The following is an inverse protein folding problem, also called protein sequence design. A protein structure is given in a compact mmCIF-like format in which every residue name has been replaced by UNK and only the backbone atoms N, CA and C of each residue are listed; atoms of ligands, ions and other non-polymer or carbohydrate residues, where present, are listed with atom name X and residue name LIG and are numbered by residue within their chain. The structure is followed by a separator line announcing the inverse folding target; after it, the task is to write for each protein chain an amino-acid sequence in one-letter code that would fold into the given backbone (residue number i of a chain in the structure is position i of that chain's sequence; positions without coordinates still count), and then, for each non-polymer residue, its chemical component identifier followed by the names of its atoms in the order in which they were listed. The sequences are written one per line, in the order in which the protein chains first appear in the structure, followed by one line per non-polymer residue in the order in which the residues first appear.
data_IF_321608631937
#
_entry.id   IF_321608631937
#
_cell.length_a   1.000
_cell.length_b   1.000
_cell.length_c   1.000
_cell.angle_alpha   90.00
_cell.angle_beta   90.00
_cell.angle_gamma   90.00
#
_symmetry.space_group_name_H-M   'P 1'
#
loop_
_entity.id
_entity.type
_entity.pdbx_description
1 polymer ?
#
# COMPACT_ATOMS: atom_id res chain seq x y z
N UNK A 1 41.17 3.17 -20.66
CA UNK A 1 40.24 4.04 -19.04
C UNK A 1 39.38 2.85 -18.74
N UNK A 2 39.36 3.29 -17.25
CA UNK A 2 37.89 2.46 -16.53
C UNK A 2 36.69 3.53 -16.39
N UNK A 3 36.04 3.39 -17.28
CA UNK A 3 34.94 4.34 -17.39
C UNK A 3 33.79 3.36 -16.19
N UNK A 4 33.29 3.92 -14.92
CA UNK A 4 32.91 3.64 -14.00
C UNK A 4 31.11 4.15 -14.84
N UNK A 5 30.78 2.79 -14.65
CA UNK A 5 29.54 2.92 -14.82
C UNK A 5 28.16 3.62 -14.04
N UNK A 6 28.85 4.40 -13.08
CA UNK A 6 27.82 5.42 -12.29
C UNK A 6 26.37 5.89 -12.44
N UNK A 7 26.64 6.09 -13.88
CA UNK A 7 25.20 6.00 -13.94
C UNK A 7 24.15 5.22 -14.06
N UNK A 8 24.87 4.04 -15.06
CA UNK A 8 24.29 2.63 -15.44
C UNK A 8 23.38 2.40 -13.81
N UNK A 9 24.17 2.52 -12.70
CA UNK A 9 23.94 1.82 -11.13
C UNK A 9 22.61 2.67 -10.41
N UNK A 10 23.25 4.12 -11.07
CA UNK A 10 22.21 5.16 -10.08
C UNK A 10 20.64 4.93 -11.24
N UNK A 11 20.71 4.53 -12.36
CA UNK A 11 19.67 4.51 -12.95
C UNK A 11 18.71 3.04 -12.59
N UNK A 12 19.87 1.92 -12.34
CA UNK A 12 18.95 0.68 -11.72
C UNK A 12 18.59 0.68 -10.53
N UNK A 13 19.68 1.55 -9.85
CA UNK A 13 18.72 1.70 -8.72
C UNK A 13 17.46 2.52 -8.58
N UNK A 14 17.33 3.55 -9.35
CA UNK A 14 16.13 4.44 -9.36
C UNK A 14 14.83 3.31 -9.85
N UNK A 15 15.32 2.44 -10.73
CA UNK A 15 14.27 1.34 -10.94
C UNK A 15 13.83 0.58 -10.50
N UNK A 16 14.93 0.19 -9.03
CA UNK A 16 14.91 -1.06 -8.24
C UNK A 16 14.14 -0.20 -7.01
N UNK A 17 13.95 0.96 -7.11
CA UNK A 17 13.23 1.72 -5.98
C UNK A 17 11.62 1.67 -6.87
N UNK A 18 11.79 1.98 -8.16
CA UNK A 18 10.07 2.65 -8.53
C UNK A 18 9.30 0.66 -8.48
N UNK A 19 10.44 0.02 -8.36
CA UNK A 19 9.66 -1.91 -9.15
C UNK A 19 9.51 -2.03 -7.28
N UNK A 20 10.18 -1.35 -6.58
CA UNK A 20 9.88 -2.33 -5.03
C UNK A 20 8.80 -0.89 -4.50
N UNK A 21 8.90 -0.11 -4.88
CA UNK A 21 7.90 1.24 -4.37
C UNK A 21 8.05 1.42 -3.00
N UNK A 22 9.01 1.67 -2.97
CA UNK A 22 9.16 2.31 -1.43
C UNK A 22 9.02 3.66 -1.13
N UNK A 23 8.49 4.38 -2.39
CA UNK A 23 8.31 6.02 -2.20
C UNK A 23 6.82 6.17 -1.89
N UNK A 24 5.81 5.36 -1.49
CA UNK A 24 4.68 5.44 -1.51
C UNK A 24 4.64 4.98 0.02
N UNK A 25 5.02 4.12 0.48
CA UNK A 25 5.10 4.03 1.71
C UNK A 25 6.00 4.84 2.72
N UNK A 26 7.11 5.40 2.33
CA UNK A 26 7.36 6.98 3.28
C UNK A 26 6.56 7.69 2.71
N UNK A 27 6.08 7.93 1.63
CA UNK A 27 4.81 9.32 2.05
C UNK A 27 4.24 9.02 2.40
N UNK A 28 3.68 7.96 2.85
CA UNK A 28 1.89 7.56 3.65
C UNK A 28 2.92 7.84 5.17
N UNK A 29 3.67 7.33 5.16
CA UNK A 29 4.19 7.26 6.19
C UNK A 29 4.88 8.89 7.04
N UNK A 30 4.75 9.59 6.27
CA UNK A 30 5.21 11.21 6.42
C UNK A 30 3.98 12.47 6.19
N UNK A 31 3.11 11.47 5.86
CA UNK A 31 1.92 12.46 5.26
C UNK A 31 0.70 12.36 6.53
N UNK A 32 1.09 10.95 7.07
CA UNK A 32 -0.17 10.85 7.79
C UNK A 32 -0.14 10.48 9.19
N UNK A 33 -0.55 11.26 10.56
CA UNK A 33 -0.12 10.75 11.64
C UNK A 33 -0.87 9.12 12.25
N UNK A 34 0.03 8.10 11.42
CA UNK A 34 -0.14 6.67 11.68
C UNK A 34 -0.43 6.49 13.42
N UNK A 35 -1.55 5.33 13.22
CA UNK A 35 -1.95 4.89 14.96
C UNK A 35 -0.66 3.87 14.78
N UNK A 36 -0.51 3.74 16.02
CA UNK A 36 0.76 2.44 16.82
C UNK A 36 -0.27 1.40 17.43
N UNK A 37 0.54 0.57 17.43
CA UNK A 37 -0.24 -1.34 17.61
C UNK A 37 -0.59 -1.19 19.46
N UNK A 38 -0.57 0.09 19.79
CA UNK A 38 -0.78 0.40 21.12
C UNK A 38 -2.14 1.54 21.58
N UNK A 39 -2.74 1.83 20.18
CA UNK A 39 -3.58 2.77 20.19
C UNK A 39 -4.71 1.96 19.71
N UNK A 40 -6.00 2.05 20.33
CA UNK A 40 -7.36 1.54 20.18
C UNK A 40 -7.80 1.61 19.16
N UNK A 41 -7.90 0.28 18.19
CA UNK A 41 -8.18 0.54 16.71
C UNK A 41 -9.65 -0.58 16.43
N UNK A 42 -10.41 -0.12 16.21
CA UNK A 42 -11.56 -1.38 16.16
C UNK A 42 -11.15 -2.32 14.71
N UNK A 43 -11.26 -3.32 14.68
CA UNK A 43 -11.05 -4.54 13.26
C UNK A 43 -11.94 -3.85 11.77
N UNK A 44 -11.39 -3.41 10.90
CA UNK A 44 -11.87 -3.10 10.12
C UNK A 44 -11.99 -3.83 8.41
N UNK A 45 -13.37 -4.72 8.03
CA UNK A 45 -13.52 -6.06 7.52
C UNK A 45 -13.95 -5.18 5.92
N UNK A 46 -13.22 -5.56 4.77
CA UNK A 46 -13.56 -5.46 3.28
C UNK A 46 -14.01 -6.59 2.81
N UNK A 47 -15.61 -6.01 2.29
CA UNK A 47 -16.49 -7.41 1.77
C UNK A 47 -16.42 -6.78 0.00
N UNK A 48 -16.24 -8.05 -0.16
CA UNK A 48 -16.04 -7.91 -2.01
C UNK A 48 -16.80 -8.23 -1.83
N UNK A 49 -18.27 -7.73 -3.49
CA UNK A 49 -19.02 -7.77 -3.48
C UNK A 49 -18.85 -8.18 -4.88
N UNK A 50 -19.80 -9.13 -5.78
CA UNK A 50 -20.46 -9.83 -7.08
C UNK A 50 -21.51 -9.74 -7.56
N UNK A 51 -22.09 -8.69 -8.18
CA UNK A 51 -23.02 -8.71 -8.55
C UNK A 51 -24.18 -8.41 -7.70
N UNK A 52 -24.22 -7.66 -7.02
CA UNK A 52 -24.31 -7.36 -5.56
C UNK A 52 -24.78 -8.81 -4.44
N UNK A 53 -23.91 -9.78 -4.77
CA UNK A 53 -23.75 -10.73 -3.82
C UNK A 53 -22.66 -10.49 -3.18
N UNK A 54 -22.43 -10.82 -1.52
CA UNK A 54 -20.86 -11.10 -1.47
C UNK A 54 -20.40 -11.70 -1.26
N UNK A 55 -19.01 -11.84 -2.10
CA UNK A 55 -18.30 -13.14 -2.21
C UNK A 55 -17.14 -13.27 -1.64
N UNK A 56 -16.52 -12.11 -0.85
CA UNK A 56 -15.48 -12.79 -0.01
C UNK A 56 -15.45 -11.38 1.32
N UNK A 57 -14.48 -11.74 2.06
CA UNK A 57 -14.37 -11.03 3.54
C UNK A 57 -13.32 -10.55 3.75
N UNK A 58 -12.15 -9.75 3.61
CA UNK A 58 -10.89 -9.58 3.67
C UNK A 58 -10.96 -8.99 4.93
N UNK A 59 -10.44 -9.40 5.61
CA UNK A 59 -9.74 -8.91 7.74
C UNK A 59 -9.08 -8.27 7.64
N UNK A 60 -8.96 -6.67 7.81
CA UNK A 60 -8.02 -5.85 7.65
C UNK A 60 -7.51 -5.96 9.68
N UNK A 61 -6.44 -6.76 9.77
CA UNK A 61 -5.98 -6.74 11.39
C UNK A 61 -5.71 -5.38 12.30
N UNK A 62 -5.50 -5.25 13.07
CA UNK A 62 -5.15 -4.14 14.15
C UNK A 62 -4.03 -3.89 13.86
N UNK A 63 -3.05 -4.47 13.75
CA UNK A 63 -1.68 -4.18 13.60
C UNK A 63 -0.82 -3.40 13.10
N UNK A 64 -1.19 -3.15 11.76
CA UNK A 64 -0.88 -2.71 10.46
C UNK A 64 -1.50 -1.38 10.44
N UNK A 65 -0.98 -0.33 10.76
CA UNK A 65 -1.98 1.06 10.11
C UNK A 65 -1.89 1.41 8.40
N UNK A 66 -0.68 0.92 7.88
CA UNK A 66 -1.26 1.01 6.27
C UNK A 66 -1.70 -0.22 5.54
N UNK A 67 -3.02 -0.62 4.43
CA UNK A 67 -2.63 -1.48 3.87
C UNK A 67 -3.25 -1.22 1.91
N UNK A 68 -2.03 -1.67 1.80
CA UNK A 68 -1.64 -1.40 -0.18
C UNK A 68 -2.65 -1.86 -0.87
N UNK A 69 -3.87 -1.33 -1.35
CA UNK A 69 -4.20 -2.19 -2.37
C UNK A 69 -3.84 -2.01 -4.13
N UNK A 70 -4.26 -3.25 -4.59
CA UNK A 70 -3.63 -3.13 -6.00
C UNK A 70 -3.38 -3.98 -6.70
N UNK A 71 -2.79 -4.08 -7.85
CA UNK A 71 -2.39 -5.35 -8.65
C UNK A 71 -1.13 -6.74 -8.25
N UNK A 72 0.10 -5.21 -7.66
CA UNK A 72 1.30 -5.91 -7.15
C UNK A 72 1.33 -7.03 -5.78
N UNK A 73 2.10 -8.13 -6.16
CA UNK A 73 2.31 -9.49 -5.01
C UNK A 73 2.65 -8.55 -3.13
N UNK A 74 3.54 -7.00 -3.64
CA UNK A 74 3.41 -6.88 -2.39
C UNK A 74 1.87 -5.97 -1.60
N UNK A 75 0.95 -5.91 -2.43
CA UNK A 75 -0.16 -5.49 -1.82
C UNK A 75 -0.99 -6.13 -0.81
N UNK A 76 -1.57 -5.69 0.44
CA UNK A 76 -2.47 -6.75 1.52
C UNK A 76 -3.88 -6.73 0.91
N UNK A 77 -3.98 -6.19 -0.25
CA UNK A 77 -5.51 -6.82 -0.92
C UNK A 77 -4.60 -6.79 -2.80
N UNK A 78 -4.74 -8.07 -3.18
CA UNK A 78 -4.71 -8.05 -4.69
C UNK A 78 -5.92 -7.89 -5.36
N UNK A 79 -5.89 -7.60 -6.68
CA UNK A 79 -7.16 -7.11 -7.39
C UNK A 79 -6.49 -7.41 -8.60
N UNK A 80 -7.50 -8.23 -9.35
CA UNK A 80 -7.16 -8.66 -10.46
C UNK A 80 -7.67 -7.74 -11.92
N UNK A 81 -8.43 -6.74 -11.48
CA UNK A 81 -9.01 -6.02 -12.86
C UNK A 81 -8.28 -5.72 -14.03
N UNK A 82 -7.84 -5.09 -14.79
CA UNK A 82 -6.99 -4.57 -16.00
C UNK A 82 -6.79 -3.04 -15.82
N UNK A 83 -7.53 -2.29 -15.29
CA UNK A 83 -7.87 -0.83 -15.12
C UNK A 83 -6.97 -0.57 -13.70
N UNK A 84 -6.55 -1.63 -12.85
CA UNK A 84 -6.07 -1.68 -11.65
C UNK A 84 -4.65 -1.28 -11.42
N UNK A 85 -4.00 -0.16 -10.91
CA UNK A 85 -2.30 -0.10 -11.09
C UNK A 85 -1.83 -0.89 -10.08
N UNK A 86 -0.42 -1.01 -10.32
CA UNK A 86 0.47 -1.93 -9.40
C UNK A 86 0.11 -1.72 -8.28
N UNK A 87 0.45 -0.43 -7.34
CA UNK A 87 -0.39 -0.05 -6.24
C UNK A 87 -1.35 0.85 -6.56
N UNK A 88 -3.01 0.64 -6.67
CA UNK A 88 -3.44 1.52 -6.82
C UNK A 88 -4.00 2.47 -5.68
N UNK A 89 -4.40 2.00 -4.59
CA UNK A 89 -4.71 2.81 -3.44
C UNK A 89 -4.15 2.44 -2.24
N UNK A 90 -4.39 3.19 -1.00
CA UNK A 90 -3.96 2.72 0.58
C UNK A 90 -4.98 3.18 1.29
N UNK A 91 -5.50 2.11 1.84
CA UNK A 91 -6.31 2.36 3.61
C UNK A 91 -5.39 2.50 4.66
N UNK A 92 -5.77 4.08 5.28
CA UNK A 92 -4.44 4.59 5.77
C UNK A 92 -5.23 4.72 7.42
N UNK A 93 -4.74 4.05 8.72
CA UNK A 93 -5.47 4.64 10.00
C UNK A 93 -4.30 5.77 10.37
N UNK A 94 -5.36 6.88 10.52
CA UNK A 94 -4.62 7.92 10.99
C UNK A 94 -5.51 8.68 12.21
N UNK A 95 -4.63 9.23 13.10
CA UNK A 95 -4.94 9.12 14.97
C UNK A 95 -6.08 9.97 14.85
N UNK A 96 -5.85 11.15 14.27
CA UNK A 96 -6.65 12.23 14.05
C UNK A 96 -7.81 12.16 13.22
N UNK A 97 -7.89 11.60 12.30
CA UNK A 97 -8.79 11.33 10.93
C UNK A 97 -9.17 10.01 10.75
N UNK A 98 -9.34 9.05 11.32
CA UNK A 98 -9.62 7.39 11.60
C UNK A 98 -8.75 6.64 10.11
N UNK A 99 -10.22 6.18 9.50
CA UNK A 99 -9.71 5.35 8.09
C UNK A 99 -9.53 6.69 7.06
N UNK A 100 -8.82 6.55 6.38
CA UNK A 100 -8.66 7.24 4.86
C UNK A 100 -8.14 6.14 3.91
N UNK A 101 -8.70 6.75 2.47
CA UNK A 101 -8.77 6.11 1.43
C UNK A 101 -7.67 7.00 0.74
N UNK A 102 -6.98 6.59 0.39
CA UNK A 102 -5.67 7.32 -1.07
C UNK A 102 -5.21 6.59 -1.80
#
# INVERSE_FOLDING_TARGET
GKGSNTLGKALMKLRDEISTGSDIDAWLASSFELVSPSDPCDSLDLQVHKSGAVVDTIRLGTAQPIFLVGKHSTCHVQLEHPSISRRHAAFVRDKSRGVLLV
#
